data_IF_837550462494
#
_entry.id   IF_837550462494
#
_cell.length_a   1.000
_cell.length_b   1.000
_cell.length_c   1.000
_cell.angle_alpha   90.00
_cell.angle_beta   90.00
_cell.angle_gamma   90.00
#
_symmetry.space_group_name_H-M   'P 1'
#
loop_
_entity.id
_entity.type
_entity.pdbx_description
1 polymer ?
#
# COMPACT_ATOMS: atom_id res chain seq x y z
N UNK A 1 8.07 -6.20 -20.65
CA UNK A 1 7.17 -4.80 -20.38
C UNK A 1 5.99 -6.05 -19.55
N UNK A 2 5.39 -5.25 -18.31
CA UNK A 2 4.45 -5.58 -17.61
C UNK A 2 2.69 -5.32 -18.99
N UNK A 3 1.58 -6.54 -18.41
CA UNK A 3 1.05 -6.45 -19.07
C UNK A 3 -0.50 -6.00 -17.98
N UNK A 4 -0.19 -6.19 -17.22
CA UNK A 4 -0.79 -5.75 -15.56
C UNK A 4 -1.90 -4.52 -16.32
N UNK A 5 -1.78 -3.70 -16.11
CA UNK A 5 -2.37 -2.67 -17.21
C UNK A 5 -3.43 -2.67 -18.39
N UNK A 6 -3.76 -3.58 -18.77
CA UNK A 6 -4.65 -4.02 -20.00
C UNK A 6 -5.76 -4.76 -18.47
N UNK A 7 -5.48 -5.14 -17.44
CA UNK A 7 -6.44 -5.55 -16.77
C UNK A 7 -7.03 -4.59 -15.57
N UNK A 8 -6.69 -3.45 -15.84
CA UNK A 8 -6.90 -2.60 -14.80
C UNK A 8 -7.99 -1.88 -15.43
N UNK A 9 -9.24 -1.87 -14.55
CA UNK A 9 -10.34 -1.33 -15.00
C UNK A 9 -10.43 0.51 -15.00
N UNK A 10 -9.73 1.05 -14.13
CA UNK A 10 -9.40 2.44 -13.36
C UNK A 10 -8.73 3.32 -13.96
N UNK A 11 -8.63 4.55 -14.67
CA UNK A 11 -7.24 5.13 -15.03
C UNK A 11 -6.54 5.69 -14.14
N UNK A 12 -7.73 6.11 -12.93
CA UNK A 12 -6.83 6.62 -11.73
C UNK A 12 -7.61 5.59 -10.79
N UNK A 13 -6.39 4.86 -9.72
CA UNK A 13 -7.12 4.33 -8.34
C UNK A 13 -6.10 4.43 -6.86
N UNK A 14 -6.25 3.98 -6.15
CA UNK A 14 -5.65 3.61 -4.73
C UNK A 14 -5.09 2.24 -4.90
N UNK A 15 -3.83 2.02 -5.11
CA UNK A 15 -3.32 0.27 -4.71
C UNK A 15 -3.33 0.43 -3.63
N UNK A 16 -4.26 -1.09 -3.28
CA UNK A 16 -4.73 -1.54 -1.74
C UNK A 16 -4.04 -3.00 -1.70
N UNK A 17 -3.01 -3.26 -0.45
CA UNK A 17 -2.45 -4.58 -0.21
C UNK A 17 -2.62 -4.62 1.35
N UNK A 18 -2.96 -5.62 2.22
CA UNK A 18 -3.34 -6.24 3.61
C UNK A 18 -3.10 -7.42 3.35
N UNK A 19 -1.84 -7.58 4.83
CA UNK A 19 -1.85 -9.07 4.91
C UNK A 19 -1.12 -9.07 6.41
N UNK A 20 -0.72 -8.64 7.26
CA UNK A 20 0.00 -8.35 8.58
C UNK A 20 -1.75 -9.61 9.74
N UNK A 21 -0.97 -10.30 10.25
CA UNK A 21 -1.83 -10.65 11.03
C UNK A 21 -2.87 -9.87 12.06
N UNK A 22 -2.18 -9.13 12.27
CA UNK A 22 -2.69 -7.82 13.53
C UNK A 22 -4.06 -7.19 12.63
N UNK A 23 -4.13 -6.92 11.21
CA UNK A 23 -5.39 -6.76 10.95
C UNK A 23 -6.16 -7.70 10.02
N UNK A 24 -5.67 -8.75 9.56
CA UNK A 24 -6.26 -9.44 8.58
C UNK A 24 -7.10 -10.37 10.23
N UNK A 25 -6.55 -11.37 10.63
CA UNK A 25 -6.43 -12.30 11.73
C UNK A 25 -7.77 -11.73 12.69
N UNK A 26 -7.89 -10.03 13.02
CA UNK A 26 -8.94 -9.55 13.58
C UNK A 26 -10.22 -9.12 12.86
N UNK A 27 -11.32 -10.28 13.29
CA UNK A 27 -12.38 -9.59 12.18
C UNK A 27 -12.67 -7.80 12.42
N UNK A 28 -12.55 -7.15 13.90
CA UNK A 28 -13.54 -5.77 13.72
C UNK A 28 -12.48 -4.92 13.00
N UNK A 29 -11.00 -5.47 13.30
CA UNK A 29 -10.17 -4.68 12.63
C UNK A 29 -10.12 -4.77 11.05
N UNK A 30 -10.25 -5.77 10.17
CA UNK A 30 -10.43 -6.28 8.80
C UNK A 30 -11.79 -5.86 8.44
N UNK A 31 -12.91 -5.33 9.36
CA UNK A 31 -13.92 -5.24 9.15
C UNK A 31 -14.28 -3.39 8.95
N UNK A 32 -13.39 -2.76 9.72
CA UNK A 32 -13.19 -1.27 10.01
C UNK A 32 -12.33 -0.95 8.26
N UNK A 33 -11.46 -1.60 8.07
CA UNK A 33 -10.45 -1.34 7.13
C UNK A 33 -11.36 -1.59 5.85
N UNK A 34 -12.30 -2.94 5.25
CA UNK A 34 -13.25 -2.91 4.65
C UNK A 34 -14.07 -1.79 4.29
N UNK A 35 -15.03 -1.52 5.87
CA UNK A 35 -15.95 -0.40 5.50
C UNK A 35 -15.13 0.87 5.39
N UNK A 36 -14.05 0.97 5.65
CA UNK A 36 -13.43 2.60 5.31
C UNK A 36 -13.22 2.46 3.53
N UNK A 37 -13.03 1.39 3.14
CA UNK A 37 -12.43 1.48 1.76
C UNK A 37 -13.87 1.40 0.91
N UNK A 38 -15.06 0.55 1.33
CA UNK A 38 -16.33 1.13 0.67
C UNK A 38 -16.73 2.37 0.63
N UNK A 39 -16.43 3.22 2.14
CA UNK A 39 -17.16 4.14 2.36
C UNK A 39 -16.59 5.34 1.38
N UNK A 40 -15.02 5.20 1.37
CA UNK A 40 -14.61 5.90 0.41
C UNK A 40 -15.31 6.54 -1.04
N UNK A 41 -15.55 5.32 -1.77
CA UNK A 41 -16.14 5.04 -3.14
C UNK A 41 -15.36 5.98 -4.39
N UNK A 42 -14.11 5.79 -3.74
CA UNK A 42 -12.80 6.28 -4.88
C UNK A 42 -12.19 4.97 -5.39
N UNK A 43 -11.68 4.51 -6.67
CA UNK A 43 -11.64 3.42 -6.98
C UNK A 43 -10.22 3.30 -6.42
N UNK A 44 -10.70 1.92 -5.92
CA UNK A 44 -9.32 1.04 -5.34
C UNK A 44 -9.34 -0.23 -6.03
N UNK A 45 -7.91 -0.96 -6.03
CA UNK A 45 -7.75 -2.38 -6.99
C UNK A 45 -7.09 -2.41 -5.43
N UNK A 46 -7.40 -3.99 -4.93
CA UNK A 46 -7.09 -4.51 -3.86
C UNK A 46 -6.12 -5.70 -4.30
N UNK A 47 -4.83 -5.59 -4.39
CA UNK A 47 -4.17 -6.96 -4.68
C UNK A 47 -4.04 -7.95 -3.55
N UNK A 48 -4.67 -8.76 -3.58
CA UNK A 48 -5.45 -9.35 -2.56
C UNK A 48 -4.62 -10.84 -2.22
N UNK A 49 -3.54 -10.69 -1.09
CA UNK A 49 -2.86 -11.89 -0.25
C UNK A 49 -3.35 -12.72 -0.18
N UNK A 50 -3.10 -14.34 -0.18
CA UNK A 50 -4.11 -15.34 0.52
C UNK A 50 -4.31 -15.26 1.64
N UNK A 51 -4.03 -14.76 2.50
CA UNK A 51 -4.35 -14.75 4.01
C UNK A 51 -5.32 -13.55 4.35
N UNK A 52 -5.36 -12.78 3.20
CA UNK A 52 -6.42 -11.80 3.78
C UNK A 52 -7.84 -12.59 2.57
N UNK A 53 -7.39 -13.16 2.10
CA UNK A 53 -8.58 -14.14 1.25
C UNK A 53 -9.00 -14.67 2.11
N UNK A 54 -8.39 -15.84 2.30
CA UNK A 54 -8.82 -16.68 3.48
C UNK A 54 -9.74 -15.88 4.76
N UNK A 55 -9.51 -14.43 5.40
CA UNK A 55 -10.12 -14.20 6.49
C UNK A 55 -11.30 -13.65 6.02
N UNK A 56 -10.68 -12.92 5.04
CA UNK A 56 -12.45 -12.28 4.29
C UNK A 56 -13.51 -13.42 4.16
N UNK A 57 -12.98 -14.37 3.55
CA UNK A 57 -13.95 -15.26 3.24
C UNK A 57 -14.67 -16.03 4.52
N UNK A 58 -13.52 -16.12 5.66
CA UNK A 58 -13.99 -16.84 7.09
C UNK A 58 -15.16 -16.03 7.65
N UNK A 59 -15.14 -14.34 7.47
CA UNK A 59 -16.06 -13.41 8.34
C UNK A 59 -17.15 -13.06 7.05
N UNK A 60 -17.45 -13.72 6.37
CA UNK A 60 -18.08 -13.64 5.33
C UNK A 60 -18.60 -11.98 4.70
N UNK A 61 -17.04 -11.37 4.44
CA UNK A 61 -16.58 -10.01 3.99
C UNK A 61 -16.74 -9.82 2.36
N UNK A 62 -15.70 -10.77 1.53
CA UNK A 62 -15.44 -11.13 0.34
C UNK A 62 -16.51 -10.55 -0.59
N UNK A 63 -18.03 -10.85 -0.18
CA UNK A 63 -18.69 -10.36 -1.37
C UNK A 63 -19.36 -9.02 -1.09
N UNK A 64 -18.93 -8.11 -0.11
CA UNK A 64 -19.11 -6.75 0.27
C UNK A 64 -18.26 -5.98 -0.46
N UNK A 65 -17.21 -6.69 -0.86
CA UNK A 65 -15.84 -6.17 -1.51
C UNK A 65 -16.19 -6.37 -3.47
N UNK A 66 -16.77 -7.40 -3.43
CA UNK A 66 -17.08 -8.08 -4.89
C UNK A 66 -18.50 -7.21 -5.30
N UNK A 67 -19.37 -6.24 -4.17
CA UNK A 67 -20.43 -6.09 -5.18
C UNK A 67 -20.27 -4.32 -4.97
N UNK A 68 -19.11 -3.93 -4.77
CA UNK A 68 -18.79 -2.51 -4.87
C UNK A 68 -18.06 -1.92 -6.40
N UNK A 69 -18.81 -1.04 -6.69
CA UNK A 69 -18.27 -0.93 -8.50
C UNK A 69 -17.07 -0.27 -8.29
N UNK A 70 -16.70 0.59 -7.37
CA UNK A 70 -15.55 1.10 -7.21
C UNK A 70 -14.15 0.30 -6.93
N UNK A 71 -14.43 -1.04 -6.53
CA UNK A 71 -13.32 -2.10 -6.18
C UNK A 71 -12.96 -2.92 -7.06
N UNK A 72 -11.76 -2.97 -7.05
CA UNK A 72 -11.73 -4.21 -8.33
C UNK A 72 -10.63 -5.18 -7.16
N UNK A 73 -10.74 -6.11 -7.40
CA UNK A 73 -10.17 -7.24 -6.28
C UNK A 73 -8.77 -7.92 -7.79
N UNK A 74 -8.02 -8.11 -7.77
CA UNK A 74 -7.15 -8.75 -7.95
C UNK A 74 -6.47 -9.96 -7.21
N UNK A 75 -5.65 -10.93 -7.85
CA UNK A 75 -4.85 -12.29 -7.23
C UNK A 75 -3.48 -11.14 -6.72
N UNK A 76 -2.76 -11.82 -6.33
CA UNK A 76 -1.35 -11.40 -5.79
C UNK A 76 -0.45 -11.71 -7.60
N UNK A 77 0.04 -10.29 -7.81
CA UNK A 77 0.75 -10.37 -8.89
C UNK A 77 2.47 -10.22 -8.83
N UNK A 78 2.96 -10.45 -9.72
CA UNK A 78 4.59 -10.93 -9.71
C UNK A 78 5.39 -9.26 -9.57
N UNK A 79 6.40 -9.68 -9.07
CA UNK A 79 6.74 -8.10 -8.40
C UNK A 79 7.03 -7.15 -9.90
N UNK A 80 7.27 -6.91 -10.61
CA UNK A 80 7.25 -6.23 -11.88
C UNK A 80 5.81 -5.55 -12.23
N UNK A 81 4.91 -6.85 -11.90
CA UNK A 81 3.33 -6.69 -12.57
C UNK A 81 2.97 -5.24 -10.91
N UNK A 82 3.18 -5.76 -10.23
CA UNK A 82 2.84 -5.30 -8.55
C UNK A 82 3.86 -3.40 -8.61
N UNK A 83 4.76 -3.66 -9.06
CA UNK A 83 5.70 -2.05 -9.20
C UNK A 83 4.75 -1.34 -10.58
N UNK A 84 4.38 -1.91 -11.56
CA UNK A 84 3.58 -1.31 -12.45
C UNK A 84 2.46 -0.85 -11.82
N UNK A 85 1.61 -1.42 -11.28
CA UNK A 85 0.66 -1.07 -10.33
C UNK A 85 0.83 0.25 -9.30
N UNK A 86 1.96 -0.22 -8.91
CA UNK A 86 2.28 0.84 -7.90
C UNK A 86 2.27 2.24 -8.87
N UNK A 87 3.25 2.25 -9.98
CA UNK A 87 3.38 3.64 -10.73
C UNK A 87 2.77 4.34 -11.19
N UNK A 88 1.70 3.40 -11.40
CA UNK A 88 0.30 4.12 -11.72
C UNK A 88 -0.50 4.50 -11.05
N UNK A 89 -0.87 4.28 -9.56
CA UNK A 89 -1.81 4.14 -8.77
C UNK A 89 -1.50 6.17 -8.15
N UNK A 90 -2.72 6.64 -7.70
CA UNK A 90 -2.84 7.88 -7.24
C UNK A 90 -1.49 7.86 -5.65
N UNK A 91 -1.84 6.81 -5.02
CA UNK A 91 -1.17 6.17 -4.09
C UNK A 91 -1.34 5.15 -3.21
N UNK A 92 -0.90 4.29 -2.53
CA UNK A 92 -0.94 3.39 -1.84
C UNK A 92 -1.66 3.04 -0.20
N UNK A 93 -2.21 2.15 -0.16
CA UNK A 93 -2.41 1.80 0.93
C UNK A 93 -2.12 0.48 1.75
N UNK A 94 -1.44 0.44 2.65
CA UNK A 94 -0.77 -0.80 2.66
C UNK A 94 -0.30 -1.06 4.17
N UNK A 95 -0.30 -2.54 5.09
CA UNK A 95 0.36 -2.10 6.38
C UNK A 95 1.81 -3.44 6.39
N UNK A 96 2.20 -3.31 5.04
CA UNK A 96 3.69 -3.76 4.22
C UNK A 96 4.90 -2.80 5.06
N UNK A 97 6.01 -3.13 5.16
CA UNK A 97 7.26 -2.44 5.63
C UNK A 97 8.01 -2.30 4.28
N UNK A 98 8.23 -3.03 3.58
CA UNK A 98 8.70 -3.22 2.44
C UNK A 98 8.36 -2.38 1.20
N UNK A 99 6.80 -2.18 1.28
CA UNK A 99 5.94 -1.49 0.27
C UNK A 99 6.15 -0.04 0.40
N UNK A 100 6.38 0.43 1.90
CA UNK A 100 6.58 1.36 2.32
C UNK A 100 8.16 1.95 1.85
N UNK A 101 9.09 1.44 2.15
CA UNK A 101 10.54 1.64 1.30
C UNK A 101 10.44 2.34 0.06
N UNK A 102 10.26 1.13 -0.44
CA UNK A 102 10.04 1.02 -2.45
C UNK A 102 9.23 2.23 -3.00
N UNK A 103 8.19 2.63 -2.23
CA UNK A 103 7.45 3.71 -2.63
C UNK A 103 8.11 4.89 -2.63
N UNK A 104 8.94 5.33 -1.65
CA UNK A 104 9.78 6.57 -1.69
C UNK A 104 11.08 6.45 -2.73
N UNK A 105 11.19 5.53 -3.78
CA UNK A 105 12.55 5.77 -4.72
C UNK A 105 11.70 6.75 -6.05
N UNK A 106 12.53 7.29 -6.36
CA UNK A 106 12.23 8.49 -7.18
C UNK A 106 11.66 7.61 -8.79
N UNK A 107 12.08 6.49 -8.96
CA UNK A 107 11.19 6.46 -9.86
C UNK A 107 9.67 5.44 -9.69
N UNK A 108 9.16 5.22 -8.46
CA UNK A 108 7.84 5.25 -7.84
C UNK A 108 7.03 6.86 -7.59
N UNK A 109 7.85 7.37 -6.93
CA UNK A 109 7.62 8.67 -6.35
C UNK A 109 5.54 8.46 -5.90
N UNK A 110 5.39 7.70 -5.09
CA UNK A 110 4.37 7.76 -4.06
C UNK A 110 4.06 8.00 -2.97
N UNK A 111 3.05 8.96 -2.54
CA UNK A 111 2.36 8.68 -0.97
C UNK A 111 2.34 7.16 -0.33
N UNK A 112 1.97 7.07 0.85
CA UNK A 112 1.30 5.74 1.27
C UNK A 112 0.90 6.10 2.74
N UNK A 113 -0.43 5.31 2.67
CA UNK A 113 -1.15 5.78 3.70
C UNK A 113 -1.23 3.97 4.25
N UNK A 114 -0.16 4.48 5.63
CA UNK A 114 0.11 3.26 6.60
C UNK A 114 -1.18 2.65 7.07
N UNK A 115 -1.65 1.50 6.92
CA UNK A 115 -2.73 0.75 7.67
C UNK A 115 -2.19 0.10 9.27
N UNK A 116 -1.33 0.96 10.35
CA UNK A 116 -1.27 0.55 11.37
C UNK A 116 -1.30 1.70 12.17
N UNK A 117 -1.17 1.17 13.58
CA UNK A 117 -1.36 2.13 14.40
C UNK A 117 1.01 3.00 15.11
N UNK A 118 1.46 1.76 14.44
CA UNK A 118 3.24 2.33 14.47
C UNK A 118 4.03 1.89 13.36
N UNK A 119 4.78 2.26 12.95
CA UNK A 119 5.62 1.92 11.85
C UNK A 119 6.96 2.07 12.21
N UNK A 120 7.64 0.47 11.76
CA UNK A 120 9.09 0.53 11.90
C UNK A 120 9.78 1.22 10.38
N UNK A 121 9.50 2.09 10.21
CA UNK A 121 9.48 2.92 9.28
C UNK A 121 9.45 4.64 9.30
N UNK A 122 9.71 5.22 10.70
CA UNK A 122 10.10 6.62 10.57
C UNK A 122 10.71 7.33 9.82
N UNK A 123 11.65 6.90 8.79
CA UNK A 123 11.75 7.49 7.46
C UNK A 123 11.02 8.25 6.65
N UNK A 124 10.51 7.62 5.93
CA UNK A 124 9.21 7.95 5.10
C UNK A 124 7.64 8.69 5.75
N UNK A 125 7.45 8.44 7.26
CA UNK A 125 6.41 9.37 7.88
C UNK A 125 7.43 10.82 8.07
N UNK A 126 8.51 10.41 8.57
CA UNK A 126 9.60 12.17 8.62
C UNK A 126 9.66 12.83 7.30
N UNK A 127 9.80 12.46 6.32
CA UNK A 127 9.93 13.09 4.99
C UNK A 127 8.50 13.07 4.32
N UNK A 128 7.39 12.58 5.03
CA UNK A 128 6.26 13.07 5.05
C UNK A 128 5.44 12.25 3.61
N UNK A 129 5.82 11.22 3.20
CA UNK A 129 5.94 10.05 2.62
C UNK A 129 4.92 9.52 2.93
N UNK A 130 4.77 9.34 3.87
CA UNK A 130 3.87 8.02 4.75
C UNK A 130 3.05 8.45 6.19
N UNK A 131 1.88 8.20 5.82
CA UNK A 131 1.00 8.80 7.19
C UNK A 131 0.38 7.45 7.48
N UNK A 132 0.30 7.41 9.00
CA UNK A 132 -0.14 6.12 9.68
C UNK A 132 -1.64 6.31 9.94
N UNK A 133 -2.66 5.62 9.60
CA UNK A 133 -4.02 5.71 9.97
C UNK A 133 -4.66 4.94 10.80
N UNK A 134 -5.33 5.88 11.96
CA UNK A 134 -6.17 5.18 13.27
C UNK A 134 -7.06 3.81 12.29
N UNK A 135 -7.20 2.39 13.34
CA UNK A 135 -8.03 1.65 12.05
C UNK A 135 -9.14 1.81 12.42
N UNK A 136 -9.86 2.88 12.18
CA UNK A 136 -11.40 3.51 12.64
C UNK A 136 -12.23 3.59 11.49
N UNK A 137 -13.14 2.56 10.78
CA UNK A 137 -13.31 2.98 9.37
C UNK A 137 -13.78 4.64 8.97
N UNK A 138 -14.36 5.35 9.73
CA UNK A 138 -14.12 6.81 9.64
C UNK A 138 -13.18 7.60 9.17
N UNK A 139 -12.01 7.19 9.88
CA UNK A 139 -10.51 7.86 9.88
C UNK A 139 -10.14 6.86 8.49
N UNK A 140 -10.19 5.52 8.45
CA UNK A 140 -9.97 5.22 6.51
C UNK A 140 -10.19 6.05 6.20
N UNK A 141 -11.20 6.07 5.88
CA UNK A 141 -12.56 6.80 4.91
C UNK A 141 -11.87 8.45 4.61
N UNK A 142 -11.69 8.88 5.56
CA UNK A 142 -11.28 10.91 5.65
C UNK A 142 -10.15 10.71 5.28
N UNK A 143 -9.07 9.74 5.66
CA UNK A 143 -7.78 9.56 4.99
C UNK A 143 -7.88 8.96 3.77
N UNK A 144 -8.52 8.68 3.30
CA UNK A 144 -9.03 8.38 1.72
C UNK A 144 -9.01 9.62 1.16
N UNK A 145 -10.18 10.04 1.23
CA UNK A 145 -10.51 11.43 0.51
C UNK A 145 -9.52 12.39 0.67
N UNK A 146 -8.77 12.84 1.86
CA UNK A 146 -7.62 13.77 1.92
C UNK A 146 -6.85 13.36 0.94
N UNK A 147 -6.54 11.91 1.04
CA UNK A 147 -5.20 11.53 -0.07
C UNK A 147 -5.45 11.72 -1.61
N UNK A 148 -6.74 11.65 -1.60
CA UNK A 148 -7.21 11.31 -2.87
C UNK A 148 -6.88 13.09 -3.54
N UNK A 149 -7.57 14.14 -3.31
CA UNK A 149 -7.51 15.28 -3.20
C UNK A 149 -6.23 15.77 -3.46
N UNK A 150 -4.93 15.12 -2.72
CA UNK A 150 -3.64 15.90 -3.14
C UNK A 150 -3.11 15.49 -4.60
N UNK A 151 -2.10 17.04 -5.16
CA UNK A 151 -1.34 16.27 -5.82
C UNK A 151 -0.67 15.24 -6.44
N UNK A 152 0.03 15.17 -6.96
CA UNK A 152 0.74 13.75 -6.97
C UNK A 152 2.35 14.36 -6.68
N UNK A 153 2.90 13.48 -5.81
CA UNK A 153 4.22 14.11 -5.27
C UNK A 153 5.29 13.92 -6.16
N UNK A 154 6.59 14.61 -5.80
CA UNK A 154 7.64 14.44 -6.85
C UNK A 154 9.07 13.69 -5.88
N UNK A 155 9.48 12.52 -5.50
CA UNK A 155 10.96 12.66 -5.02
C UNK A 155 11.88 12.47 -5.66
N UNK A 156 12.95 13.51 -5.14
CA UNK A 156 14.09 13.50 -6.12
C UNK A 156 14.81 13.04 -5.03
N UNK A 157 14.96 12.29 -4.06
CA UNK A 157 15.63 11.49 -3.09
C UNK A 157 14.91 10.38 -2.23
N UNK A 158 15.34 8.82 -2.03
CA UNK A 158 14.60 8.37 -1.30
C UNK A 158 15.49 8.44 -0.17
N UNK A 159 14.17 8.45 1.27
CA UNK A 159 15.34 8.27 2.69
C UNK A 159 16.03 7.27 3.06
N UNK A 160 15.34 6.20 2.25
CA UNK A 160 16.36 5.00 2.16
C UNK A 160 17.69 4.94 1.65
N UNK A 161 18.31 6.21 0.86
CA UNK A 161 19.54 5.86 0.17
C UNK A 161 19.49 5.65 -1.21
N UNK A 162 20.61 5.67 -1.79
CA UNK A 162 20.67 5.35 -3.28
C UNK A 162 20.74 4.19 -4.01
N UNK A 163 20.93 3.20 -3.00
CA UNK A 163 21.06 1.64 -3.47
C UNK A 163 22.24 1.31 -3.73
N UNK A 164 23.24 1.97 -3.04
CA UNK A 164 24.82 1.76 -2.66
C UNK A 164 25.15 1.09 -1.23
N UNK A 165 24.13 0.41 -0.97
CA UNK A 165 24.37 -0.14 0.73
C UNK A 165 25.39 -1.45 0.77
N UNK A 166 25.49 -2.42 -0.79
CA UNK A 166 26.45 -3.47 -0.58
C UNK A 166 27.86 -2.75 -0.55
N UNK A 167 27.68 -1.86 -1.51
CA UNK A 167 29.76 -1.41 -1.34
C UNK A 167 30.03 -0.71 -0.22
N UNK A 168 29.39 -0.09 0.39
CA UNK A 168 29.16 0.86 1.39
C UNK A 168 30.03 -0.32 3.31
N UNK A 169 28.92 -1.57 2.68
CA UNK A 169 29.03 -2.73 3.68
C UNK A 169 30.54 -3.07 3.73
N UNK A 170 30.58 -3.39 2.36
CA UNK A 170 32.10 -3.96 1.45
C UNK A 170 33.48 -3.15 1.96
N UNK A 171 33.51 -1.31 1.94
CA UNK A 171 34.01 -0.49 2.70
C UNK A 171 34.32 -1.13 3.78
N UNK A 172 33.57 -0.92 4.89
CA UNK A 172 33.74 -1.40 6.28
C UNK A 172 34.27 -2.98 6.91
N UNK A 173 33.48 -3.50 5.81
CA UNK A 173 34.25 -5.06 6.52
C UNK A 173 35.78 -5.07 5.62
N UNK A 174 36.28 -4.55 4.68
CA UNK A 174 37.44 -4.39 4.26
C UNK A 174 38.30 -3.84 5.42
N UNK A 175 37.48 -2.76 6.19
CA UNK A 175 38.72 -2.16 7.51
C UNK A 175 38.79 -2.91 8.51
N UNK A 176 38.53 -4.07 8.06
CA UNK A 176 38.32 -5.06 9.66
C UNK A 176 38.62 -6.38 9.32
N UNK A 177 39.13 -6.40 7.77
CA UNK A 177 40.06 -7.69 7.52
C UNK A 177 41.00 -7.36 7.51
#
# INVERSE_FOLDING_TARGET
KSKIMQHVKFSEYILTTIHRAENVDNEKVLNNIIKGIIGAKTPTIISLHPRTKKMLEKFSMIKKLENCKHVQIINPQGYLDFLALIKNSRFVMTDSGGIQEEITSPLLSKRVLVLRESSERPEAINAGMASLIPLRHQNITKSILQEWDKKEVKIKKSPYGTGNSASKILTVLEKYS
#
